data_IF_046124513268
#
_entry.id   IF_046124513268
#
_cell.length_a   1.000
_cell.length_b   1.000
_cell.length_c   1.000
_cell.angle_alpha   90.00
_cell.angle_beta   90.00
_cell.angle_gamma   90.00
#
_symmetry.space_group_name_H-M   'P 1'
#
loop_
_entity.id
_entity.type
_entity.pdbx_description
1 polymer ?
#
# COMPACT_ATOMS: atom_id res chain seq x y z
N UNK A 1 0.26 -6.35 -31.99
CA UNK A 1 1.45 -5.74 -31.70
C UNK A 1 2.33 -5.58 -32.47
N UNK A 2 3.09 -4.51 -33.03
CA UNK A 2 4.30 -4.40 -33.89
C UNK A 2 5.36 -4.55 -32.65
N UNK A 3 6.59 -4.78 -33.50
CA UNK A 3 7.97 -4.34 -32.94
C UNK A 3 8.04 -3.11 -32.16
N UNK A 4 7.68 -1.95 -32.45
CA UNK A 4 7.62 -0.80 -32.28
C UNK A 4 6.74 -0.45 -31.04
N UNK A 5 5.63 -0.83 -31.08
CA UNK A 5 4.99 -1.05 -29.93
C UNK A 5 5.03 -1.82 -28.90
N UNK A 6 6.09 -3.21 -29.21
CA UNK A 6 6.43 -3.21 -27.68
C UNK A 6 7.84 -2.44 -27.06
N UNK A 7 8.21 -1.87 -27.99
CA UNK A 7 9.55 -1.70 -27.18
C UNK A 7 9.41 -0.06 -27.00
N UNK A 8 8.07 0.62 -27.19
CA UNK A 8 7.85 1.88 -26.41
C UNK A 8 6.70 1.43 -25.20
N UNK A 9 5.83 0.02 -25.29
CA UNK A 9 5.52 -0.27 -23.77
C UNK A 9 6.46 -0.52 -22.89
N UNK A 10 7.78 -1.32 -23.07
CA UNK A 10 9.11 -1.42 -22.33
C UNK A 10 9.49 -0.05 -22.03
N UNK A 11 9.54 0.87 -23.26
CA UNK A 11 10.24 1.88 -22.15
C UNK A 11 8.65 3.02 -21.31
N UNK A 12 8.10 2.88 -21.56
CA UNK A 12 7.11 3.10 -20.50
C UNK A 12 6.50 2.70 -19.38
N UNK A 13 7.33 1.65 -19.17
CA UNK A 13 7.21 0.80 -17.75
C UNK A 13 8.43 0.84 -17.61
N UNK A 14 9.66 0.40 -18.11
CA UNK A 14 10.62 1.15 -17.46
C UNK A 14 10.93 2.72 -16.63
N UNK A 15 10.22 3.47 -17.43
CA UNK A 15 9.69 5.01 -16.80
C UNK A 15 8.69 4.54 -15.63
N UNK A 16 7.93 4.19 -15.80
CA UNK A 16 6.69 4.06 -14.67
C UNK A 16 7.77 3.03 -13.73
N UNK A 17 8.40 1.97 -13.71
CA UNK A 17 8.89 1.48 -12.62
C UNK A 17 10.42 2.17 -11.84
N UNK A 18 10.79 2.66 -12.66
CA UNK A 18 11.82 3.82 -12.05
C UNK A 18 11.09 5.02 -11.12
N UNK A 19 10.34 5.64 -11.80
CA UNK A 19 9.28 6.71 -10.85
C UNK A 19 8.43 6.41 -9.56
N UNK A 20 7.98 5.43 -9.57
CA UNK A 20 7.47 4.87 -8.67
C UNK A 20 8.07 3.89 -7.67
N UNK A 21 7.87 4.72 -6.17
CA UNK A 21 8.96 3.66 -5.40
C UNK A 21 8.31 2.49 -4.74
N UNK A 22 6.87 2.39 -4.94
CA UNK A 22 5.95 1.13 -4.68
C UNK A 22 5.12 0.46 -5.89
N UNK A 23 5.63 -0.81 -6.06
CA UNK A 23 4.33 -1.50 -7.16
C UNK A 23 4.48 -2.88 -6.46
N UNK A 24 3.12 -3.34 -6.50
CA UNK A 24 2.69 -4.87 -6.67
C UNK A 24 2.55 -5.40 -7.77
N UNK A 25 2.34 -6.47 -7.49
CA UNK A 25 2.33 -7.78 -8.81
C UNK A 25 0.85 -8.57 -8.24
N UNK A 26 -0.49 -8.59 -8.84
CA UNK A 26 -1.43 -9.33 -8.14
C UNK A 26 -1.85 -9.91 -9.47
N UNK A 27 -3.00 -11.08 -9.65
CA UNK A 27 -3.52 -11.80 -10.35
C UNK A 27 -5.29 -11.47 -10.17
N UNK A 28 -5.69 -10.84 -11.40
CA UNK A 28 -7.06 -10.10 -11.67
C UNK A 28 -7.91 -11.22 -12.78
N UNK A 29 -7.41 -12.08 -12.80
CA UNK A 29 -7.61 -13.66 -13.81
C UNK A 29 -9.56 -13.70 -13.38
N UNK A 30 -10.37 -13.68 -13.80
CA UNK A 30 -11.54 -14.71 -13.59
C UNK A 30 -12.28 -13.67 -12.55
N UNK A 31 -11.84 -11.88 -12.42
CA UNK A 31 -13.05 -11.70 -11.85
C UNK A 31 -14.68 -10.92 -12.89
N UNK A 32 -15.25 -10.98 -12.76
CA UNK A 32 -16.35 -10.51 -13.70
C UNK A 32 -16.40 -9.45 -13.79
N UNK A 33 -16.99 -8.90 -15.04
CA UNK A 33 -16.61 -7.36 -15.55
C UNK A 33 -16.69 -5.90 -15.03
N UNK A 34 -18.04 -6.48 -13.68
CA UNK A 34 -18.90 -5.61 -13.10
C UNK A 34 -17.17 -5.39 -11.64
N UNK A 35 -16.97 -6.39 -11.37
CA UNK A 35 -15.93 -6.42 -10.22
C UNK A 35 -14.55 -6.01 -10.72
N UNK A 36 -14.50 -5.92 -11.66
CA UNK A 36 -12.96 -5.50 -12.52
C UNK A 36 -13.62 -4.17 -12.70
N UNK A 37 -14.55 -3.49 -12.93
CA UNK A 37 -14.99 -2.16 -12.99
C UNK A 37 -14.64 -1.32 -11.58
N UNK A 38 -15.39 -2.30 -10.61
CA UNK A 38 -15.05 -1.73 -8.94
C UNK A 38 -13.94 -1.55 -8.81
N UNK A 39 -13.03 -2.34 -9.31
CA UNK A 39 -11.35 -2.46 -8.57
C UNK A 39 -11.09 -1.65 -8.67
N UNK A 40 -11.03 -1.00 -10.55
CA UNK A 40 -10.31 -0.14 -11.16
C UNK A 40 -10.73 1.42 -10.46
N UNK A 41 -12.09 1.26 -10.19
CA UNK A 41 -13.28 2.85 -9.32
C UNK A 41 -12.13 3.22 -8.12
N UNK A 42 -12.08 1.60 -7.53
CA UNK A 42 -11.75 1.83 -6.28
C UNK A 42 -9.72 2.51 -6.01
N UNK A 43 -9.25 1.79 -7.02
CA UNK A 43 -8.07 2.13 -7.61
C UNK A 43 -7.58 3.68 -8.02
N UNK A 44 -8.22 4.42 -8.57
CA UNK A 44 -8.44 5.36 -8.81
C UNK A 44 -8.67 6.23 -8.12
N UNK A 45 -9.92 6.17 -6.85
CA UNK A 45 -10.21 6.82 -5.19
C UNK A 45 -8.96 6.64 -4.37
N UNK A 46 -7.52 5.93 -4.37
CA UNK A 46 -7.00 5.20 -3.62
C UNK A 46 -5.66 6.07 -3.85
N UNK A 47 -5.57 6.22 -5.57
CA UNK A 47 -4.62 7.06 -6.69
C UNK A 47 -3.90 6.15 -6.78
N UNK A 48 -4.30 4.74 -7.16
CA UNK A 48 -3.23 3.42 -7.42
C UNK A 48 -3.60 3.40 -9.05
N UNK A 49 -2.67 3.53 -9.94
CA UNK A 49 -2.44 3.11 -11.12
C UNK A 49 -3.10 1.46 -11.34
N UNK A 50 -3.60 1.31 -11.91
CA UNK A 50 -3.63 -0.40 -12.86
C UNK A 50 -3.28 -0.47 -14.03
N UNK A 51 -2.24 -1.38 -13.83
CA UNK A 51 -1.84 -1.93 -15.39
C UNK A 51 -2.51 -3.26 -15.80
N UNK A 52 -2.78 -3.75 -16.45
CA UNK A 52 -2.55 -5.14 -16.72
C UNK A 52 -1.41 -5.19 -17.96
N UNK A 53 -0.20 -5.91 -18.12
CA UNK A 53 1.18 -6.21 -18.60
C UNK A 53 0.93 -7.65 -18.79
N UNK A 54 1.83 -7.71 -20.50
CA UNK A 54 2.72 -9.26 -20.55
C UNK A 54 3.79 -9.66 -19.61
N UNK A 55 3.97 -10.22 -19.00
CA UNK A 55 4.84 -10.54 -18.35
C UNK A 55 6.46 -11.10 -19.38
N UNK A 56 6.18 -11.29 -20.00
CA UNK A 56 7.47 -11.09 -20.92
C UNK A 56 7.97 -9.24 -21.04
N UNK A 57 7.32 -8.65 -21.51
CA UNK A 57 7.60 -7.41 -21.51
C UNK A 57 7.80 -6.44 -19.94
N UNK A 58 6.98 -7.06 -18.96
CA UNK A 58 7.66 -6.80 -17.42
C UNK A 58 8.51 -7.11 -17.01
N UNK A 59 9.20 -8.46 -17.97
CA UNK A 59 10.46 -9.03 -17.28
C UNK A 59 11.13 -7.92 -17.88
N UNK A 60 11.04 -7.60 -19.06
CA UNK A 60 12.43 -6.79 -19.87
C UNK A 60 12.64 -5.83 -19.38
N UNK A 61 11.47 -5.20 -19.49
CA UNK A 61 11.37 -3.43 -18.12
C UNK A 61 12.50 -3.58 -17.01
N UNK A 62 11.99 -4.72 -15.99
CA UNK A 62 12.81 -5.40 -14.87
C UNK A 62 14.58 -5.32 -15.48
N UNK A 63 14.50 -5.60 -16.34
CA UNK A 63 15.96 -6.16 -16.37
C UNK A 63 16.59 -4.90 -17.47
N UNK A 64 15.91 -3.72 -17.72
CA UNK A 64 16.43 -2.40 -18.49
C UNK A 64 16.35 -1.45 -16.95
N UNK A 65 15.87 -1.67 -15.77
CA UNK A 65 15.65 -0.91 -15.20
C UNK A 65 16.83 -1.01 -13.91
N UNK A 66 17.30 0.28 -13.26
CA UNK A 66 18.44 0.18 -12.36
C UNK A 66 18.06 -0.42 -11.36
N UNK A 67 17.28 -1.20 -10.76
CA UNK A 67 16.78 -1.58 -9.03
C UNK A 67 16.80 -3.59 -9.68
N UNK A 68 17.21 -3.88 -8.63
CA UNK A 68 17.27 -4.89 -8.25
C UNK A 68 16.15 -5.77 -8.03
N UNK A 69 15.56 -6.07 -8.81
CA UNK A 69 13.91 -6.96 -8.22
C UNK A 69 14.35 -8.47 -7.98
N UNK A 70 15.22 -9.09 -7.66
CA UNK A 70 15.74 -10.31 -7.14
C UNK A 70 14.76 -11.24 -7.86
N UNK A 71 13.99 -12.11 -6.83
CA UNK A 71 12.96 -13.06 -7.13
C UNK A 71 11.41 -13.30 -7.73
N UNK A 72 11.47 -11.48 -7.50
CA UNK A 72 9.84 -11.02 -8.36
C UNK A 72 9.86 -12.09 -9.71
N UNK A 73 11.09 -11.78 -10.71
CA UNK A 73 10.97 -12.28 -11.89
C UNK A 73 10.80 -13.70 -12.00
N UNK A 74 10.74 -14.55 -11.25
CA UNK A 74 10.16 -15.61 -10.72
C UNK A 74 8.89 -16.30 -10.71
N UNK A 75 8.17 -15.12 -9.97
CA UNK A 75 6.37 -14.59 -9.93
C UNK A 75 5.69 -14.64 -10.70
N UNK A 76 6.17 -14.25 -11.83
CA UNK A 76 5.65 -13.69 -13.49
C UNK A 76 5.27 -14.89 -13.76
N UNK A 77 4.44 -15.55 -13.65
CA UNK A 77 3.57 -16.48 -14.13
C UNK A 77 2.27 -16.59 -14.56
N UNK A 78 1.45 -16.76 -15.26
CA UNK A 78 0.13 -16.15 -15.36
C UNK A 78 -0.28 -15.20 -15.87
N UNK A 79 -1.62 -15.05 -15.53
CA UNK A 79 -2.21 -13.25 -16.04
C UNK A 79 -1.27 -12.25 -14.63
N UNK A 80 -0.89 -10.99 -14.97
CA UNK A 80 -0.45 -10.18 -13.96
C UNK A 80 -0.96 -8.58 -14.60
N UNK A 81 -1.14 -8.34 -13.30
CA UNK A 81 -1.50 -6.51 -13.38
C UNK A 81 -0.56 -6.04 -12.13
N UNK A 82 -0.12 -5.02 -12.81
CA UNK A 82 0.81 -4.10 -11.62
C UNK A 82 -0.20 -3.16 -11.41
N UNK A 83 -0.04 -2.77 -10.15
CA UNK A 83 -0.83 -1.87 -9.10
C UNK A 83 0.74 -0.84 -8.42
N UNK A 84 0.73 0.59 -9.21
CA UNK A 84 1.40 1.31 -8.92
C UNK A 84 1.13 2.15 -7.82
N UNK A 85 1.82 2.53 -6.87
CA UNK A 85 1.48 3.56 -5.88
C UNK A 85 2.51 4.43 -5.01
N UNK A 86 2.89 5.62 -4.31
CA UNK A 86 3.12 6.19 -3.79
C UNK A 86 3.43 5.85 -2.10
N UNK A 87 1.98 5.30 -1.95
CA UNK A 87 2.28 4.88 -0.44
C UNK A 87 2.27 2.74 0.01
N UNK A 88 3.30 2.88 0.09
CA UNK A 88 3.47 1.21 -0.06
C UNK A 88 2.60 0.31 0.99
N UNK A 89 1.58 0.60 1.80
CA UNK A 89 0.44 0.35 2.79
C UNK A 89 -0.69 0.13 2.15
N UNK A 90 -1.25 1.43 0.80
CA UNK A 90 -2.79 1.35 0.67
C UNK A 90 -3.05 0.30 -0.65
N UNK A 91 -2.21 0.02 -1.93
CA UNK A 91 -2.47 -1.49 -2.38
C UNK A 91 -3.03 -2.77 -1.53
N UNK A 92 -2.10 -2.97 -0.51
CA UNK A 92 -2.56 -4.17 0.28
C UNK A 92 -3.86 -4.18 0.93
N UNK A 93 -4.13 -2.95 1.45
CA UNK A 93 -5.43 -2.50 2.14
C UNK A 93 -6.16 -2.90 1.18
N UNK A 94 -6.27 -2.19 -0.06
CA UNK A 94 -7.25 -2.30 -1.27
C UNK A 94 -7.72 -3.97 -1.68
N UNK A 95 -6.69 -4.56 -1.56
CA UNK A 95 -6.66 -5.99 -2.04
C UNK A 95 -7.51 -6.55 -1.17
N UNK A 96 -7.15 -6.44 0.62
CA UNK A 96 -7.63 -6.99 1.50
C UNK A 96 -9.34 -6.65 1.91
N UNK A 97 -9.75 -5.50 1.30
CA UNK A 97 -10.75 -4.95 1.43
C UNK A 97 -11.78 -5.78 0.42
N UNK A 98 -11.24 -5.97 -0.65
CA UNK A 98 -12.06 -6.29 -1.63
C UNK A 98 -12.06 -8.36 -1.57
N UNK A 99 -10.91 -8.68 -0.92
CA UNK A 99 -11.30 -10.01 -0.32
C UNK A 99 -12.08 -10.25 0.70
N UNK A 100 -12.63 -9.39 1.12
CA UNK A 100 -13.86 -9.39 2.13
C UNK A 100 -14.99 -10.08 1.34
N UNK A 101 -15.04 -9.94 0.02
CA UNK A 101 -16.59 -9.85 -0.98
C UNK A 101 -15.95 -11.10 -1.87
N UNK A 102 -15.12 -11.32 -2.51
CA UNK A 102 -14.36 -11.70 -3.20
C UNK A 102 -13.32 -12.62 -3.49
N UNK A 103 -12.53 -13.95 -3.83
CA UNK A 103 -11.67 -14.44 -3.54
C UNK A 103 -10.41 -14.19 -4.13
N UNK A 104 -10.29 -12.99 -4.89
CA UNK A 104 -9.38 -12.00 -5.66
C UNK A 104 -9.28 -10.82 -5.73
N UNK A 105 -8.28 -10.03 -6.19
CA UNK A 105 -7.33 -10.36 -6.58
C UNK A 105 -6.09 -10.84 -5.53
N UNK A 106 -5.53 -12.27 -6.67
CA UNK A 106 -4.44 -12.73 -5.63
C UNK A 106 -2.86 -12.52 -5.83
N UNK A 107 -2.24 -11.65 -4.59
CA UNK A 107 -1.04 -10.90 -4.64
C UNK A 107 0.20 -12.13 -5.27
N UNK A 108 0.77 -11.75 -6.08
CA UNK A 108 2.01 -13.08 -6.34
C UNK A 108 3.09 -12.15 -5.95
N UNK A 109 3.40 -11.03 -5.54
CA UNK A 109 4.62 -10.66 -5.05
C UNK A 109 4.27 -8.68 -5.13
N UNK A 110 5.86 -7.89 -4.16
CA UNK A 110 5.67 -6.62 -3.97
C UNK A 110 6.80 -6.16 -3.87
N UNK A 111 6.99 -4.80 -4.60
CA UNK A 111 8.09 -4.62 -4.49
C UNK A 111 7.99 -2.73 -3.33
N UNK A 112 8.39 -2.84 -2.44
CA UNK A 112 8.18 -1.38 -1.18
C UNK A 112 9.46 -0.75 -0.81
N UNK A 113 9.76 0.04 -1.17
CA UNK A 113 11.23 1.05 -0.67
C UNK A 113 12.03 0.06 -0.72
N UNK A 114 12.17 -0.64 -1.91
CA UNK A 114 13.71 -1.73 -1.94
C UNK A 114 13.70 -3.13 -1.49
N UNK A 115 12.22 -3.37 -0.83
CA UNK A 115 11.85 -4.50 0.07
C UNK A 115 11.34 -5.55 -0.96
N UNK A 116 11.41 -6.99 -1.53
CA UNK A 116 10.69 -7.38 -1.87
C UNK A 116 10.03 -8.51 -1.24
N UNK A 117 8.77 -8.80 -1.36
CA UNK A 117 7.86 -9.74 -1.07
C UNK A 117 6.72 -10.18 -1.44
N UNK A 118 7.12 -11.37 -1.77
CA UNK A 118 6.75 -12.63 -2.33
C UNK A 118 5.76 -13.42 -1.87
N UNK A 119 4.62 -14.10 -2.55
CA UNK A 119 3.28 -14.81 -2.20
C UNK A 119 2.73 -14.02 -1.41
N UNK A 120 0.95 -14.48 -1.36
CA UNK A 120 0.04 -14.13 -0.71
C UNK A 120 0.00 -13.75 0.14
N UNK A 121 0.72 -14.84 1.32
CA UNK A 121 0.82 -14.96 2.74
C UNK A 121 0.78 -13.24 3.37
N UNK A 122 1.53 -12.73 2.58
CA UNK A 122 2.52 -11.49 3.29
C UNK A 122 1.28 -9.93 3.05
N UNK A 123 0.60 -10.29 2.63
CA UNK A 123 -0.97 -9.34 2.21
C UNK A 123 -1.09 -8.62 3.58
N UNK A 124 -1.49 -9.55 4.50
CA UNK A 124 -1.48 -8.55 5.67
C UNK A 124 -0.19 -7.57 6.63
N UNK A 125 0.55 -8.53 6.34
CA UNK A 125 1.50 -7.71 6.98
C UNK A 125 1.77 -6.53 6.32
N UNK A 126 1.93 -6.45 4.72
CA UNK A 126 1.74 -5.37 3.94
C UNK A 126 0.78 -4.25 4.13
N UNK A 127 -0.43 -4.62 4.40
CA UNK A 127 -1.47 -4.16 4.62
C UNK A 127 -1.35 -2.95 5.99
N UNK A 128 -0.22 -3.86 7.11
CA UNK A 128 -0.14 -3.29 8.75
C UNK A 128 1.16 -2.29 8.22
N UNK A 129 1.87 -2.08 7.29
CA UNK A 129 3.04 -1.61 6.85
C UNK A 129 2.55 0.00 7.18
N UNK A 130 3.18 0.96 8.49
CA UNK A 130 3.26 2.15 7.73
C UNK A 130 3.63 2.78 6.64
N UNK A 131 3.21 3.61 6.30
CA UNK A 131 3.89 4.91 5.53
C UNK A 131 4.08 6.07 6.29
N UNK A 132 5.33 6.28 5.94
CA UNK A 132 6.33 7.58 5.72
C UNK A 132 5.56 8.46 6.64
N UNK A 133 4.88 8.82 6.32
CA UNK A 133 4.39 10.50 6.61
C UNK A 133 3.39 9.57 8.50
N UNK A 134 3.14 8.46 8.09
CA UNK A 134 2.34 7.78 9.51
C UNK A 134 3.30 7.71 10.67
N UNK A 135 4.77 7.04 9.86
CA UNK A 135 5.74 6.55 10.87
C UNK A 135 6.00 8.11 11.47
N UNK A 136 6.47 9.40 11.08
CA UNK A 136 7.08 10.39 11.30
C UNK A 136 5.73 10.83 12.43
N UNK A 137 5.04 10.53 12.33
CA UNK A 137 3.52 11.18 12.93
C UNK A 137 3.97 10.61 14.45
N UNK A 138 3.58 9.50 14.15
CA UNK A 138 4.29 8.13 15.50
C UNK A 138 5.73 8.99 16.44
N UNK A 139 6.70 8.66 15.77
CA UNK A 139 7.39 9.47 16.04
C UNK A 139 7.53 10.88 17.18
N UNK A 140 6.59 12.00 16.62
CA UNK A 140 6.75 13.16 16.78
C UNK A 140 5.27 12.85 17.89
N UNK A 141 4.26 11.94 17.81
CA UNK A 141 3.74 11.56 18.83
C UNK A 141 4.26 11.32 20.60
N UNK A 142 4.95 10.36 19.89
CA UNK A 142 5.76 9.58 20.96
C UNK A 142 7.02 10.13 21.64
N UNK A 143 7.46 11.58 21.08
CA UNK A 143 8.78 12.43 21.47
C UNK A 143 7.74 13.58 22.77
N UNK A 144 6.05 13.73 22.01
CA UNK A 144 5.31 14.86 22.99
C UNK A 144 4.22 13.77 24.14
N UNK A 145 3.82 12.50 23.84
CA UNK A 145 3.40 12.01 24.66
C UNK A 145 3.86 12.21 26.31
N UNK A 146 5.47 12.28 26.42
CA UNK A 146 5.50 12.11 27.59
C UNK A 146 5.29 13.71 28.49
N UNK A 147 5.49 14.89 27.68
CA UNK A 147 4.88 16.09 27.64
C UNK A 147 3.85 16.00 28.30
N UNK A 148 2.61 15.57 27.42
CA UNK A 148 1.23 15.63 27.89
C UNK A 148 1.11 15.19 28.84
N UNK A 149 1.60 13.63 29.30
CA UNK A 149 0.84 12.69 30.36
C UNK A 149 1.71 14.03 31.48
N UNK A 150 2.71 15.06 31.36
CA UNK A 150 2.81 15.57 32.61
C UNK A 150 1.89 16.59 32.70
N UNK A 151 1.18 16.89 31.38
CA UNK A 151 0.15 18.26 31.54
C UNK A 151 -0.90 17.68 32.21
N UNK A 152 -1.23 16.49 31.58
CA UNK A 152 -2.53 15.95 32.18
C UNK A 152 -2.84 15.29 33.10
N UNK A 153 -1.96 15.39 33.96
CA UNK A 153 -1.30 14.66 35.47
C UNK A 153 -1.79 15.95 36.36
N UNK A 154 -0.72 17.28 36.18
CA UNK A 154 -1.11 18.60 36.65
C UNK A 154 -2.65 18.88 36.65
N UNK A 155 -3.23 19.29 35.49
CA UNK A 155 -4.65 19.42 35.22
C UNK A 155 -5.88 18.60 36.01
N UNK A 156 -5.36 17.27 35.95
CA UNK A 156 -5.92 16.17 36.70
C UNK A 156 -6.38 16.55 38.34
N UNK A 157 -5.64 17.23 38.89
CA UNK A 157 -5.62 17.45 40.31
C UNK A 157 -6.56 18.43 40.30
N UNK A 158 -6.00 19.81 39.77
CA UNK A 158 -6.97 20.77 39.10
C UNK A 158 -8.66 20.33 39.20
N UNK A 159 -8.51 19.70 37.96
CA UNK A 159 -10.17 18.90 38.12
C UNK A 159 -10.60 18.07 39.18
N UNK A 160 -10.06 17.17 39.68
CA UNK A 160 -10.58 16.98 40.76
C UNK A 160 -11.06 17.53 42.06
N UNK A 161 -10.35 18.19 42.11
CA UNK A 161 -10.50 19.39 43.73
C UNK A 161 -11.56 20.25 43.37
N UNK A 162 -12.02 20.87 41.76
CA UNK A 162 -13.29 21.47 41.54
C UNK A 162 -14.25 20.70 41.39
N UNK A 163 -14.34 19.05 40.71
CA UNK A 163 -15.45 18.16 40.98
C UNK A 163 -16.08 18.27 42.40
N UNK A 164 -14.27 18.24 43.31
CA UNK A 164 -14.99 17.84 44.56
C UNK A 164 -15.83 18.87 45.69
N UNK A 165 -15.08 19.86 45.00
CA UNK A 165 -16.32 21.56 45.63
C UNK A 165 -17.37 21.32 44.79
N UNK A 166 -17.56 21.13 43.88
CA UNK A 166 -19.02 21.42 43.03
C UNK A 166 -19.60 20.09 44.07
N UNK A 167 -19.27 19.30 43.67
CA UNK A 167 -20.50 18.29 44.31
C UNK A 167 -20.70 18.54 45.98
N UNK A 168 -19.61 19.02 46.83
CA UNK A 168 -20.07 19.37 48.09
C UNK A 168 -21.15 20.51 48.13
N UNK A 169 -20.77 21.92 47.27
CA UNK A 169 -21.80 22.95 47.36
C UNK A 169 -22.78 22.76 46.42
N UNK A 170 -23.56 21.15 45.80
CA UNK A 170 -25.09 20.89 45.46
C UNK A 170 -25.58 20.00 46.54
N UNK A 171 -25.08 19.80 47.85
CA UNK A 171 -25.33 19.15 49.35
C UNK A 171 -25.67 20.18 49.92
#
# INVERSE_FOLDING_TARGET
MTKEEKLNEIKTLSKDLSETPNFYLADIAGLDSKSTLDLRRACFKSNIRISVVKNTLLKKAMEDSEKEFGDLKSTLKGNTSVLFSDKGNTPAKLIRDFRKKLDKPILKGAFIEESIYIGDDKIDILADLKSKDELIGEIITLLVSPINNVLLSLKSGSIKISGIIKKLSEK
#
